data_IF_714074612925
#
_entry.id   IF_714074612925
#
_cell.length_a   1.000
_cell.length_b   1.000
_cell.length_c   1.000
_cell.angle_alpha   90.00
_cell.angle_beta   90.00
_cell.angle_gamma   90.00
#
_symmetry.space_group_name_H-M   'P 1'
#
loop_
_entity.id
_entity.type
_entity.pdbx_description
1 polymer ?
#
# COMPACT_ATOMS: atom_id res chain seq x y z
N UNK A 1 -15.74 19.62 -7.51
CA UNK A 1 -14.99 18.86 -6.86
C UNK A 1 -14.95 17.60 -7.04
N UNK A 2 -15.43 17.02 -7.93
CA UNK A 2 -14.62 15.26 -8.46
C UNK A 2 -13.26 15.21 -8.54
N UNK A 3 -12.65 16.17 -9.22
CA UNK A 3 -11.54 15.68 -9.71
C UNK A 3 -10.23 15.96 -8.67
N UNK A 4 -10.25 16.76 -7.82
CA UNK A 4 -9.58 17.00 -6.46
C UNK A 4 -9.61 15.46 -5.96
N UNK A 5 -10.43 14.85 -5.52
CA UNK A 5 -10.77 13.31 -4.86
C UNK A 5 -10.62 12.35 -5.50
N UNK A 6 -10.43 12.67 -6.84
CA UNK A 6 -9.74 11.32 -8.12
C UNK A 6 -8.14 11.47 -7.51
N UNK A 7 -7.57 12.58 -7.79
CA UNK A 7 -6.20 12.74 -7.18
C UNK A 7 -5.78 12.14 -6.54
N UNK A 8 -6.28 12.13 -5.56
CA UNK A 8 -6.11 12.11 -3.77
C UNK A 8 -6.28 10.77 -3.35
N UNK A 9 -6.89 9.79 -4.15
CA UNK A 9 -7.31 8.58 -4.58
C UNK A 9 -6.20 7.68 -4.91
N UNK A 10 -6.03 8.22 -5.98
CA UNK A 10 -4.86 7.71 -7.03
C UNK A 10 -3.21 7.71 -6.15
N UNK A 11 -3.18 8.73 -5.88
CA UNK A 11 -1.90 8.97 -4.55
C UNK A 11 -1.71 8.16 -3.60
N UNK A 12 -2.74 8.30 -2.74
CA UNK A 12 -3.33 7.17 -1.56
C UNK A 12 -2.84 5.20 -2.44
N UNK A 13 -4.14 5.57 -3.28
CA UNK A 13 -3.66 3.67 -3.50
C UNK A 13 -1.89 3.79 -3.89
N UNK A 14 -1.38 5.20 -4.84
CA UNK A 14 0.06 4.51 -5.30
C UNK A 14 1.14 4.57 -4.03
N UNK A 15 0.92 4.95 -3.35
CA UNK A 15 1.56 5.06 -1.35
C UNK A 15 1.67 3.26 -1.55
N UNK A 16 -0.18 2.84 -1.21
CA UNK A 16 -0.30 1.41 -0.92
C UNK A 16 0.48 0.53 -1.79
N UNK A 17 0.45 0.44 -2.59
CA UNK A 17 0.92 -0.21 -3.76
C UNK A 17 2.01 -0.38 -4.07
N UNK A 18 3.06 0.90 -4.09
CA UNK A 18 4.81 0.53 -3.73
C UNK A 18 5.23 0.30 -2.48
N UNK A 19 4.09 0.30 -1.73
CA UNK A 19 4.85 -0.13 -0.03
C UNK A 19 4.97 -1.45 -0.25
N UNK A 20 3.79 -1.89 -0.81
CA UNK A 20 3.17 -3.64 -0.67
C UNK A 20 3.71 -4.15 -1.53
N UNK A 21 4.58 -3.63 -2.62
CA UNK A 21 4.92 -4.00 -3.52
C UNK A 21 6.67 -4.89 -2.86
N UNK A 22 7.22 -3.56 -2.36
CA UNK A 22 8.29 -3.29 -2.20
C UNK A 22 8.41 -4.59 -0.81
N UNK A 23 7.58 -4.85 0.28
CA UNK A 23 7.12 -5.19 1.26
C UNK A 23 7.20 -7.02 0.38
N UNK A 24 6.40 -6.83 -0.45
CA UNK A 24 5.86 -8.43 -1.23
C UNK A 24 7.22 -9.02 -1.59
N UNK A 25 8.42 -8.05 -2.35
CA UNK A 25 9.60 -8.91 -2.83
C UNK A 25 10.67 -8.77 -2.10
N UNK A 26 10.69 -8.18 -0.83
CA UNK A 26 11.67 -8.33 0.34
C UNK A 26 11.30 -9.32 1.28
N UNK A 27 10.16 -10.34 1.25
CA UNK A 27 9.52 -11.13 2.05
C UNK A 27 9.10 -12.15 1.83
N UNK A 28 9.29 -12.40 0.12
CA UNK A 28 9.08 -13.33 -0.29
C UNK A 28 7.36 -13.73 -0.23
N UNK A 29 6.59 -12.72 0.09
CA UNK A 29 4.91 -13.14 0.42
C UNK A 29 4.14 -12.58 -0.51
N UNK A 30 2.41 -12.94 -0.23
CA UNK A 30 1.75 -12.74 -1.36
C UNK A 30 1.55 -11.18 -0.98
N UNK A 31 0.88 -10.20 -2.17
CA UNK A 31 0.53 -8.85 -2.23
C UNK A 31 -0.31 -8.61 -1.14
N UNK A 32 -1.22 -9.61 -1.19
CA UNK A 32 -2.53 -9.26 0.22
C UNK A 32 -1.80 -9.00 1.55
N UNK A 33 -0.50 -9.67 1.89
CA UNK A 33 -0.07 -9.90 3.37
C UNK A 33 0.89 -8.53 3.53
N UNK A 34 1.44 -8.44 2.52
CA UNK A 34 2.37 -7.28 1.90
C UNK A 34 0.65 -5.89 2.25
N UNK A 35 0.31 -5.62 1.92
CA UNK A 35 -1.01 -4.98 1.93
C UNK A 35 -1.86 -5.01 3.44
N UNK A 36 -1.58 -5.60 3.56
CA UNK A 36 -1.93 -5.68 5.52
C UNK A 36 -1.04 -5.17 6.08
N UNK A 37 0.23 -5.22 6.22
CA UNK A 37 1.56 -5.34 6.54
C UNK A 37 1.64 -3.23 6.55
N UNK A 38 1.36 -2.97 5.35
CA UNK A 38 1.52 -1.87 4.72
C UNK A 38 0.39 -0.77 5.33
N UNK A 39 -0.79 -1.35 5.48
CA UNK A 39 -2.13 -0.60 6.16
C UNK A 39 -1.90 -0.79 7.90
N UNK A 40 -1.24 -1.47 8.15
CA UNK A 40 -0.90 -1.75 9.62
C UNK A 40 0.33 -0.22 9.85
N UNK A 41 1.40 -0.31 8.96
CA UNK A 41 2.05 0.46 9.24
C UNK A 41 1.57 2.42 9.27
N UNK A 42 0.76 2.24 8.48
CA UNK A 42 0.12 3.47 8.26
C UNK A 42 -0.66 3.90 9.10
N UNK A 43 -1.22 3.03 9.90
CA UNK A 43 -2.35 2.90 11.14
C UNK A 43 -1.60 3.46 12.33
N UNK A 44 -0.20 2.80 12.60
CA UNK A 44 0.14 2.97 13.83
C UNK A 44 1.07 3.89 13.87
N UNK A 45 1.82 4.10 12.90
CA UNK A 45 3.17 5.08 12.83
C UNK A 45 4.29 4.38 12.81
N UNK A 46 4.39 3.74 12.09
CA UNK A 46 5.93 3.36 11.86
C UNK A 46 6.86 2.64 13.02
N UNK A 47 6.20 1.72 13.13
CA UNK A 47 7.16 0.40 14.12
C UNK A 47 8.33 0.13 13.28
N UNK A 48 9.31 0.74 13.36
CA UNK A 48 10.70 0.66 12.53
C UNK A 48 11.69 -0.57 13.00
N UNK A 49 10.97 -1.58 12.98
CA UNK A 49 11.50 -3.30 12.59
C UNK A 49 10.96 -4.09 11.81
N UNK A 50 10.59 -3.36 10.53
CA UNK A 50 9.98 -4.07 9.44
C UNK A 50 10.98 -5.50 8.66
N UNK A 51 11.97 -6.32 9.62
CA UNK A 51 12.90 -7.35 8.93
C UNK A 51 13.16 -6.86 7.44
N UNK A 52 13.65 -5.59 6.88
CA UNK A 52 13.70 -5.49 5.87
C UNK A 52 15.33 -4.87 5.64
N UNK A 53 15.51 -4.98 4.08
CA UNK A 53 17.16 -4.56 4.43
C UNK A 53 17.00 -3.13 4.62
N UNK A 54 18.34 -2.34 5.23
CA UNK A 54 18.61 -0.76 5.51
C UNK A 54 18.09 -0.35 4.13
N UNK A 55 18.37 -0.65 2.79
CA UNK A 55 18.02 -0.01 1.39
C UNK A 55 16.55 -0.01 1.21
N UNK A 56 15.55 -1.12 1.67
CA UNK A 56 14.40 -1.24 1.38
C UNK A 56 13.41 -0.52 2.15
N UNK A 57 13.94 -0.22 3.94
CA UNK A 57 13.34 0.66 4.57
C UNK A 57 13.79 1.68 4.32
N UNK A 58 14.77 2.02 3.84
CA UNK A 58 14.46 3.50 3.26
C UNK A 58 13.76 4.07 2.53
N UNK A 59 13.52 3.18 1.51
CA UNK A 59 12.46 3.29 0.29
C UNK A 59 11.14 3.44 0.65
N UNK A 60 11.06 2.59 2.20
CA UNK A 60 9.79 2.82 2.77
C UNK A 60 9.40 3.50 3.60
N UNK A 61 10.19 3.97 4.01
CA UNK A 61 10.39 5.25 5.34
C UNK A 61 9.97 6.86 3.86
N UNK A 62 10.90 6.62 3.10
CA UNK A 62 10.24 7.95 1.73
C UNK A 62 9.34 8.03 1.10
N UNK A 63 8.52 6.65 1.25
CA UNK A 63 7.19 6.24 0.62
C UNK A 63 6.23 6.76 1.32
N UNK A 64 5.89 6.42 2.65
CA UNK A 64 5.43 6.61 3.98
C UNK A 64 5.74 8.47 4.44
N UNK A 65 6.99 9.06 3.71
CA UNK A 65 6.93 10.09 3.98
C UNK A 65 6.14 11.36 3.04
N UNK A 66 5.55 10.55 2.07
CA UNK A 66 4.83 10.92 1.20
C UNK A 66 2.76 11.16 1.77
N UNK A 67 2.61 10.32 2.82
CA UNK A 67 1.37 9.87 3.30
C UNK A 67 1.18 11.08 4.36
N UNK A 68 0.31 12.27 4.31
CA UNK A 68 -0.42 12.92 5.78
C UNK A 68 -1.54 12.46 5.50
N UNK A 69 -2.46 11.69 6.76
CA UNK A 69 -3.87 11.04 6.89
C UNK A 69 -4.73 12.25 7.24
N UNK A 70 -4.55 13.72 7.07
CA UNK A 70 -4.90 14.85 7.55
C UNK A 70 -5.52 15.35 6.06
N UNK A 71 -4.69 14.60 5.01
CA UNK A 71 -4.73 15.48 3.37
C UNK A 71 -5.97 14.24 2.69
N UNK A 72 -6.72 13.12 3.42
CA UNK A 72 -7.49 12.73 2.76
C UNK A 72 -8.60 12.31 4.22
N UNK A 73 -10.00 12.45 3.29
CA UNK A 73 -11.04 12.44 3.77
C UNK A 73 -11.22 10.52 3.45
N UNK A 74 -12.10 10.48 4.85
CA UNK A 74 -12.89 8.55 5.00
C UNK A 74 -13.03 8.25 4.03
N UNK A 75 -13.70 8.94 2.18
CA UNK A 75 -14.39 8.60 1.41
C UNK A 75 -13.14 8.04 0.57
N UNK A 76 -12.15 9.21 0.49
CA UNK A 76 -11.01 8.72 -0.25
C UNK A 76 -10.25 7.66 0.15
N UNK A 77 -9.88 7.61 1.49
CA UNK A 77 -9.18 6.45 2.21
C UNK A 77 -10.01 5.18 1.92
N UNK A 78 -11.11 5.07 2.09
CA UNK A 78 -11.60 3.55 1.43
C UNK A 78 -12.17 3.54 0.30
N UNK A 79 -11.47 4.34 -0.93
CA UNK A 79 -11.84 3.89 -2.31
C UNK A 79 -10.32 3.29 -2.71
N UNK A 80 -9.89 3.91 -2.21
CA UNK A 80 -7.60 3.51 -2.37
C UNK A 80 -8.14 2.26 -2.07
N UNK A 81 -8.03 2.31 -0.44
CA UNK A 81 -8.16 0.98 -0.05
C UNK A 81 -8.16 -0.50 -1.06
N UNK A 82 -9.82 0.21 -1.26
CA UNK A 82 -11.00 -0.80 -2.49
C UNK A 82 -10.24 -1.13 -3.24
N UNK A 83 -9.44 -0.32 -4.10
CA UNK A 83 -8.59 -0.38 -5.38
C UNK A 83 -7.40 -1.32 -5.08
N UNK A 84 -6.73 -1.26 -3.66
CA UNK A 84 -5.47 -2.33 -3.28
C UNK A 84 -6.09 -3.24 -3.08
N UNK A 85 -7.36 -3.90 -2.53
CA UNK A 85 -7.80 -5.28 -2.38
C UNK A 85 -7.83 -5.90 -3.52
N UNK A 86 -8.57 -4.96 -4.71
CA UNK A 86 -9.35 -5.40 -6.20
C UNK A 86 -7.70 -5.55 -6.69
N UNK A 87 -6.68 -5.13 -6.71
CA UNK A 87 -5.45 -5.43 -7.02
C UNK A 87 -4.79 -7.12 -6.59
N UNK A 88 -4.58 -7.12 -5.52
CA UNK A 88 -4.40 -7.97 -4.74
C UNK A 88 -5.63 -9.10 -5.08
N UNK A 89 -6.62 -9.24 -5.35
CA UNK A 89 -7.90 -10.33 -5.57
C UNK A 89 -7.26 -11.00 -7.25
N UNK A 90 -6.90 -9.57 -8.00
CA UNK A 90 -6.59 -9.63 -9.17
C UNK A 90 -5.26 -10.91 -9.69
N UNK A 91 -4.37 -10.66 -8.73
CA UNK A 91 -2.94 -10.70 -8.88
C UNK A 91 -3.26 -12.35 -8.68
N UNK A 92 -4.16 -12.72 -7.42
CA UNK A 92 -4.20 -13.99 -6.63
C UNK A 92 -4.98 -14.73 -7.68
N UNK A 93 -6.41 -14.27 -8.45
CA UNK A 93 -7.00 -14.98 -9.70
C UNK A 93 -5.71 -15.20 -10.65
N UNK A 94 -4.99 -14.39 -11.10
CA UNK A 94 -4.00 -14.64 -12.63
C UNK A 94 -3.21 -15.84 -12.12
N UNK A 95 -2.66 -16.15 -10.76
CA UNK A 95 -1.85 -16.69 -10.42
C UNK A 95 -2.71 -18.13 -10.98
N UNK A 96 -3.64 -18.35 -9.93
CA UNK A 96 -4.86 -19.37 -9.99
C UNK A 96 -5.06 -20.06 -11.42
N UNK A 97 -5.09 -18.78 -12.23
CA UNK A 97 -5.72 -19.26 -14.02
C UNK A 97 -4.84 -19.62 -14.61
N UNK A 98 -3.67 -19.67 -13.95
CA UNK A 98 -2.50 -19.67 -15.11
C UNK A 98 -1.55 -21.43 -14.60
N UNK A 99 -2.04 -22.10 -13.49
CA UNK A 99 -2.01 -23.73 -12.96
C UNK A 99 -3.03 -24.36 -13.27
#
# INVERSE_FOLDING_TARGET
>A
MRVLTEGQIERLFGILNQSSELIQKSRDQSYLDSLIETLGAIQNGDDNDQGLSSADEKKLINIYAAFDQDDYDRETIRKAIRMAFRTAIWIALRIVSRS
#
